data_IF_018843241357
#
_entry.id   IF_018843241357
#
_cell.length_a   1.000
_cell.length_b   1.000
_cell.length_c   1.000
_cell.angle_alpha   90.00
_cell.angle_beta   90.00
_cell.angle_gamma   90.00
#
_symmetry.space_group_name_H-M   'P 1'
#
loop_
_entity.id
_entity.type
_entity.pdbx_description
1 polymer ?
#
# COMPACT_ATOMS: atom_id res chain seq x y z
N UNK A 1 5.58 11.82 79.80
CA UNK A 1 6.07 12.32 78.75
C UNK A 1 6.31 13.28 78.72
N UNK A 2 7.33 13.65 78.19
CA UNK A 2 7.78 15.18 77.74
C UNK A 2 7.79 15.01 76.24
N UNK A 3 7.70 16.29 75.99
CA UNK A 3 7.95 16.53 74.48
C UNK A 3 8.64 16.29 73.67
N UNK A 4 10.09 16.55 73.94
CA UNK A 4 11.32 16.30 73.88
C UNK A 4 11.46 14.80 73.62
N UNK A 5 10.63 14.07 74.38
CA UNK A 5 11.00 12.47 74.59
C UNK A 5 9.88 12.39 73.56
N UNK A 6 8.68 12.41 73.38
CA UNK A 6 8.08 12.37 71.87
C UNK A 6 8.63 12.21 70.34
N UNK A 7 9.35 14.02 70.62
CA UNK A 7 9.99 14.35 69.67
C UNK A 7 10.86 13.08 68.73
N UNK A 8 11.76 12.95 69.74
CA UNK A 8 12.79 12.21 69.58
C UNK A 8 12.57 10.85 68.79
N UNK A 9 11.41 10.13 70.34
CA UNK A 9 10.93 8.57 69.20
C UNK A 9 9.65 9.18 68.06
N UNK A 10 9.34 10.23 67.67
CA UNK A 10 8.75 10.56 66.23
C UNK A 10 9.70 10.10 65.47
N UNK A 11 11.11 11.00 65.35
CA UNK A 11 11.95 11.25 64.58
C UNK A 11 12.62 9.86 64.06
N UNK A 12 13.04 9.05 65.24
CA UNK A 12 13.60 8.23 65.25
C UNK A 12 12.81 6.64 64.56
N UNK A 13 11.52 6.71 64.67
CA UNK A 13 10.43 6.08 64.14
C UNK A 13 10.03 6.11 62.97
N UNK A 14 10.16 7.26 62.78
CA UNK A 14 9.46 7.67 61.04
C UNK A 14 10.59 7.62 60.63
N UNK A 15 11.89 7.70 60.56
CA UNK A 15 13.44 7.25 59.95
C UNK A 15 13.32 5.60 59.55
N UNK A 16 12.95 4.84 60.46
CA UNK A 16 13.13 3.46 60.59
C UNK A 16 11.41 2.82 59.37
N UNK A 17 10.31 3.96 59.16
CA UNK A 17 9.18 3.67 58.22
C UNK A 17 10.07 3.33 56.61
N UNK A 18 9.70 2.23 56.48
CA UNK A 18 10.01 1.67 55.39
C UNK A 18 8.98 1.29 54.04
N UNK A 19 7.14 1.14 54.98
CA UNK A 19 6.44 1.22 53.83
C UNK A 19 5.21 1.74 54.21
N UNK A 20 3.99 1.62 52.95
CA UNK A 20 2.66 2.10 53.46
C UNK A 20 2.34 2.12 54.83
N UNK A 21 2.14 0.38 55.11
CA UNK A 21 1.50 -0.09 56.18
C UNK A 21 2.49 0.68 57.47
N UNK A 22 3.57 0.47 57.89
CA UNK A 22 4.63 0.89 59.05
C UNK A 22 4.40 2.51 58.78
N UNK A 23 4.12 3.16 57.70
CA UNK A 23 3.81 5.02 57.63
C UNK A 23 2.18 5.18 58.38
N UNK A 24 1.48 4.41 57.73
CA UNK A 24 -0.07 4.29 58.45
C UNK A 24 0.05 3.97 59.80
N UNK A 25 0.91 2.90 60.13
CA UNK A 25 1.07 2.71 62.33
C UNK A 25 1.55 3.94 62.66
N UNK A 26 2.56 4.24 62.32
CA UNK A 26 3.24 6.06 62.82
C UNK A 26 2.07 6.95 62.91
N UNK A 27 1.46 6.90 61.49
CA UNK A 27 0.37 8.23 61.68
C UNK A 27 -0.84 7.76 62.91
N UNK A 28 -0.95 6.28 63.02
CA UNK A 28 -1.95 5.95 64.54
C UNK A 28 -1.34 6.40 65.33
N UNK A 29 0.12 6.24 65.83
CA UNK A 29 0.08 5.91 66.88
C UNK A 29 0.66 7.34 67.54
N UNK A 30 1.39 8.54 66.23
CA UNK A 30 1.64 9.73 66.62
C UNK A 30 0.43 10.80 66.64
N UNK A 31 -0.30 10.59 65.22
CA UNK A 31 -0.89 12.21 64.86
C UNK A 31 -2.24 11.54 65.01
N UNK A 32 -3.30 10.03 65.35
CA UNK A 32 -4.20 9.47 65.53
C UNK A 32 -4.52 10.12 66.88
N UNK A 33 -6.25 10.23 66.94
CA UNK A 33 -7.42 10.73 67.43
C UNK A 33 -6.71 9.83 69.53
N UNK A 34 -5.93 9.10 69.44
CA UNK A 34 -5.67 8.59 70.86
C UNK A 34 -3.84 8.31 70.65
N UNK A 35 -2.99 9.04 69.81
CA UNK A 35 -1.70 9.29 69.54
C UNK A 35 -1.23 9.89 70.92
N UNK A 36 0.07 9.81 70.41
CA UNK A 36 1.03 10.09 71.40
C UNK A 36 1.09 11.98 71.95
N UNK A 37 0.90 12.44 70.64
CA UNK A 37 0.61 14.00 70.66
C UNK A 37 -0.48 14.59 70.78
N UNK A 38 -1.37 13.78 70.43
CA UNK A 38 -3.01 13.89 70.84
C UNK A 38 -3.18 13.97 72.44
N UNK A 39 -2.31 12.84 73.16
CA UNK A 39 -2.35 12.33 74.45
C UNK A 39 -1.67 13.55 74.91
N UNK A 40 -0.27 13.84 74.73
CA UNK A 40 0.33 15.49 75.23
C UNK A 40 -0.36 16.65 75.21
N UNK A 41 -1.90 17.03 74.42
CA UNK A 41 -2.88 17.70 74.06
C UNK A 41 -4.04 17.60 75.68
N UNK A 42 -3.97 16.61 75.82
CA UNK A 42 -4.63 16.15 76.87
C UNK A 42 -4.29 16.26 78.60
N UNK A 43 -3.03 16.19 78.76
CA UNK A 43 -2.37 16.90 79.83
C UNK A 43 -2.31 18.20 80.15
N UNK A 44 -2.49 18.82 79.40
CA UNK A 44 -2.78 20.38 79.49
C UNK A 44 -3.58 20.96 80.34
N UNK A 45 -4.59 20.13 80.42
CA UNK A 45 -6.00 20.14 81.85
C UNK A 45 -5.07 19.82 83.22
N UNK A 46 -3.81 19.64 83.40
CA UNK A 46 -3.31 18.87 84.79
C UNK A 46 -2.15 20.10 84.55
N UNK A 47 -1.72 21.17 84.53
CA UNK A 47 -1.14 21.95 84.34
C UNK A 47 -1.62 23.47 84.79
N UNK A 48 -0.77 24.44 86.01
CA UNK A 48 -1.22 25.54 86.37
C UNK A 48 -1.33 26.39 84.73
N UNK A 49 -2.18 27.48 84.85
CA UNK A 49 -2.76 28.09 84.42
C UNK A 49 -1.75 29.33 83.71
N UNK A 50 -0.31 29.13 84.26
CA UNK A 50 0.46 30.23 84.10
C UNK A 50 1.08 29.22 83.32
N UNK A 51 1.54 27.96 83.10
CA UNK A 51 2.16 27.32 82.08
C UNK A 51 1.61 26.59 80.98
N UNK A 52 0.48 26.59 80.74
CA UNK A 52 -0.37 26.01 80.12
C UNK A 52 -0.23 26.48 78.71
N UNK A 53 -0.27 28.26 78.36
CA UNK A 53 0.38 28.72 77.01
C UNK A 53 1.55 28.65 76.28
N UNK A 54 2.71 28.40 77.11
CA UNK A 54 4.22 28.01 76.76
C UNK A 54 4.11 26.07 76.23
N UNK A 55 3.74 25.62 77.18
CA UNK A 55 3.60 23.86 76.70
C UNK A 55 2.87 24.21 75.59
N UNK A 56 1.35 24.24 75.68
CA UNK A 56 0.27 24.58 74.17
C UNK A 56 0.93 24.56 72.67
N UNK A 57 2.02 25.78 73.28
CA UNK A 57 2.92 26.20 71.82
C UNK A 57 3.65 24.99 71.05
N UNK A 58 4.34 24.64 72.49
CA UNK A 58 5.88 23.51 72.41
C UNK A 58 5.02 21.71 72.20
N UNK A 59 3.55 22.15 72.37
CA UNK A 59 3.01 20.95 71.55
C UNK A 59 2.60 21.11 70.01
N UNK A 60 2.05 22.12 69.79
CA UNK A 60 1.69 22.68 68.47
C UNK A 60 2.65 22.43 67.79
N UNK A 61 3.92 22.92 68.04
CA UNK A 61 5.20 22.98 67.13
C UNK A 61 5.96 21.47 67.38
N UNK A 62 5.78 20.68 68.35
CA UNK A 62 5.73 19.49 67.63
C UNK A 62 4.67 18.91 66.93
N UNK A 63 3.48 19.05 66.40
CA UNK A 63 2.68 18.57 65.83
C UNK A 63 2.46 18.80 64.25
N UNK A 64 3.18 20.15 64.14
CA UNK A 64 2.93 20.43 62.49
C UNK A 64 4.69 20.07 62.10
N UNK A 65 5.92 20.05 63.20
CA UNK A 65 6.84 19.46 63.25
C UNK A 65 6.62 17.86 62.18
N UNK A 66 6.20 16.93 63.35
CA UNK A 66 5.58 15.62 62.66
C UNK A 66 5.12 15.70 61.46
N UNK A 67 4.09 15.95 61.66
CA UNK A 67 3.11 16.64 60.18
C UNK A 67 3.60 16.43 59.53
N UNK A 68 4.73 17.58 59.05
CA UNK A 68 5.59 17.91 57.88
C UNK A 68 6.41 16.68 57.46
N UNK A 69 6.94 15.98 58.52
CA UNK A 69 8.30 15.01 58.65
C UNK A 69 7.43 13.75 57.84
N UNK A 70 6.01 13.57 58.46
CA UNK A 70 5.07 12.41 57.77
C UNK A 70 4.72 12.51 56.49
N UNK A 71 4.44 13.88 55.98
CA UNK A 71 4.28 14.04 54.59
C UNK A 71 5.09 13.94 53.50
N UNK A 72 6.31 14.45 54.13
CA UNK A 72 8.08 14.13 53.47
C UNK A 72 7.62 12.76 53.19
N UNK A 73 7.84 12.07 54.45
CA UNK A 73 8.11 10.58 54.21
C UNK A 73 6.99 9.79 53.33
N UNK A 74 5.80 10.54 53.50
CA UNK A 74 4.60 9.59 52.51
C UNK A 74 5.21 9.85 51.20
N UNK A 75 5.87 10.94 50.94
CA UNK A 75 5.86 11.21 49.29
C UNK A 75 7.51 10.28 49.01
N UNK A 76 7.88 10.06 49.64
CA UNK A 76 8.97 9.13 49.62
C UNK A 76 9.03 8.05 49.15
N UNK A 77 7.84 7.40 50.08
CA UNK A 77 7.12 5.98 49.67
C UNK A 77 6.60 6.21 48.64
N UNK A 78 5.62 7.05 48.47
CA UNK A 78 5.02 6.63 46.71
C UNK A 78 5.83 6.88 45.88
N UNK A 79 6.49 7.86 45.90
CA UNK A 79 7.77 7.91 44.95
C UNK A 79 8.71 6.32 44.50
N UNK A 80 8.71 5.79 45.57
CA UNK A 80 9.45 4.46 45.59
C UNK A 80 8.66 2.99 44.94
N UNK A 81 7.33 3.50 45.57
CA UNK A 81 6.12 2.54 44.91
C UNK A 81 6.34 2.66 43.75
N UNK A 82 5.77 3.95 42.86
CA UNK A 82 5.65 4.39 41.64
C UNK A 82 7.14 3.58 40.69
N UNK A 83 7.87 4.11 41.29
CA UNK A 83 9.05 3.49 40.69
C UNK A 83 9.32 1.77 40.43
N UNK A 84 9.21 1.09 41.20
CA UNK A 84 9.13 0.13 41.50
C UNK A 84 8.09 -0.64 40.57
N UNK A 85 7.10 0.10 40.39
CA UNK A 85 5.68 -0.10 39.45
C UNK A 85 6.07 0.26 38.19
N UNK A 86 7.40 1.16 38.05
CA UNK A 86 7.50 1.41 36.36
C UNK A 86 8.60 0.13 35.93
N UNK A 87 9.52 0.19 37.01
CA UNK A 87 10.39 -1.03 36.42
C UNK A 87 9.74 -2.30 36.22
N UNK A 88 8.69 -3.09 37.19
CA UNK A 88 8.00 -3.90 36.55
C UNK A 88 7.10 -3.74 35.54
N UNK A 89 7.03 -2.26 35.17
CA UNK A 89 6.10 -3.09 33.92
C UNK A 89 7.30 -1.73 32.40
N UNK A 90 8.35 -2.22 32.76
CA UNK A 90 9.50 -2.23 32.43
C UNK A 90 9.41 -3.21 30.96
N UNK A 91 8.89 -3.13 29.51
CA UNK A 91 8.72 -3.81 28.29
C UNK A 91 10.21 -3.71 27.12
N UNK A 92 10.97 -4.45 26.80
CA UNK A 92 10.99 -3.97 25.54
C UNK A 92 10.71 -4.02 24.29
N UNK A 93 10.64 -2.78 24.00
CA UNK A 93 9.50 -2.03 22.76
C UNK A 93 10.59 -2.08 21.58
N UNK A 94 11.60 -2.94 21.81
CA UNK A 94 12.25 -3.41 20.42
C UNK A 94 11.66 -4.95 20.07
N UNK A 95 11.46 -5.25 20.54
CA UNK A 95 10.79 -6.92 20.34
C UNK A 95 9.79 -6.90 19.43
N UNK A 96 9.85 -7.71 18.22
CA UNK A 96 8.75 -7.72 17.17
C UNK A 96 7.73 -7.79 17.92
N UNK A 97 6.76 -6.95 17.53
CA UNK A 97 5.26 -7.04 18.19
C UNK A 97 4.36 -8.13 17.27
N UNK A 98 3.10 -8.80 17.64
CA UNK A 98 2.03 -9.40 16.75
C UNK A 98 1.66 -9.20 16.03
N UNK A 99 2.61 -8.99 14.62
CA UNK A 99 2.16 -8.54 13.46
C UNK A 99 1.27 -9.34 12.41
N UNK A 100 0.43 -8.70 11.64
CA UNK A 100 -0.38 -9.65 10.68
C UNK A 100 0.70 -9.66 9.11
N UNK A 101 1.11 -10.72 8.20
CA UNK A 101 1.68 -10.60 7.28
C UNK A 101 0.81 -9.99 6.45
N UNK A 102 1.80 -9.12 5.65
CA UNK A 102 0.61 -8.40 4.96
C UNK A 102 0.81 -9.13 3.20
N UNK A 103 0.18 -8.78 2.79
CA UNK A 103 0.15 -9.73 1.58
C UNK A 103 0.77 -8.98 0.30
N UNK A 104 0.76 -9.51 -0.57
CA UNK A 104 1.79 -8.63 -1.96
C UNK A 104 0.50 -8.69 -3.10
N UNK A 105 0.11 -7.90 -4.34
CA UNK A 105 -0.12 -7.82 -5.57
C UNK A 105 0.76 -8.51 -6.26
N UNK A 106 0.29 -9.70 -7.37
CA UNK A 106 1.15 -10.35 -8.20
C UNK A 106 1.67 -9.04 -8.64
N UNK A 107 3.24 -9.20 -9.49
CA UNK A 107 3.66 -7.98 -10.10
C UNK A 107 3.15 -7.94 -11.61
N UNK A 108 2.64 -8.81 -12.59
CA UNK A 108 1.84 -8.23 -13.49
C UNK A 108 0.46 -7.37 -13.26
N UNK A 109 -0.10 -7.86 -11.70
CA UNK A 109 -0.93 -6.92 -11.52
C UNK A 109 -0.60 -5.47 -10.96
N UNK A 110 0.33 -5.40 -10.89
CA UNK A 110 0.35 -4.05 -10.14
C UNK A 110 1.13 -3.20 -11.52
N UNK A 111 1.96 -3.86 -12.28
CA UNK A 111 2.02 -3.30 -13.51
C UNK A 111 0.91 -2.96 -14.31
N UNK A 112 -0.20 -3.57 -14.89
CA UNK A 112 -1.42 -3.81 -15.71
C UNK A 112 -2.24 -2.37 -14.75
N UNK A 113 -2.35 -2.34 -13.72
CA UNK A 113 -2.82 -1.23 -12.68
C UNK A 113 -2.09 -0.03 -12.82
N UNK A 114 -1.14 -0.10 -12.93
CA UNK A 114 -0.05 1.17 -13.34
C UNK A 114 -0.05 1.67 -14.54
N UNK A 115 -0.33 0.79 -15.69
CA UNK A 115 -1.09 1.47 -16.96
C UNK A 115 -1.97 1.96 -17.08
N UNK A 116 -3.07 1.01 -16.50
CA UNK A 116 -4.54 1.60 -16.53
C UNK A 116 -4.58 3.03 -16.02
N UNK A 117 -3.44 2.98 -14.49
CA UNK A 117 -3.90 4.28 -14.30
C UNK A 117 -2.99 5.49 -14.82
N UNK A 118 -2.26 5.36 -15.87
CA UNK A 118 -1.71 6.29 -16.80
C UNK A 118 -2.49 6.66 -17.33
N UNK A 119 -3.07 5.50 -18.25
CA UNK A 119 -3.81 5.96 -19.43
C UNK A 119 -5.17 6.76 -19.01
N UNK A 120 -5.82 5.99 -18.15
CA UNK A 120 -7.16 6.36 -17.10
C UNK A 120 -6.80 8.14 -16.91
N UNK A 121 -5.97 8.89 -16.56
CA UNK A 121 -4.91 9.63 -16.43
C UNK A 121 -5.10 10.86 -17.86
N UNK A 122 -4.95 10.19 -19.29
CA UNK A 122 -4.84 11.24 -20.03
C UNK A 122 -6.02 11.04 -20.98
N UNK A 123 -7.45 10.08 -19.74
CA UNK A 123 -9.02 10.59 -20.31
C UNK A 123 -9.00 9.16 -21.11
N UNK A 124 -8.67 7.98 -21.15
CA UNK A 124 -9.01 7.01 -21.52
C UNK A 124 -10.05 6.17 -20.83
N UNK A 125 -10.85 5.58 -21.27
CA UNK A 125 -11.69 4.52 -20.47
C UNK A 125 -10.99 3.36 -20.34
N UNK A 126 -11.30 2.62 -19.11
CA UNK A 126 -11.22 0.80 -18.67
C UNK A 126 -11.99 0.17 -19.49
N UNK A 127 -11.94 -0.34 -20.61
CA UNK A 127 -13.44 -1.76 -21.06
C UNK A 127 -12.65 -3.05 -21.10
N UNK A 128 -13.19 -4.14 -20.75
CA UNK A 128 -13.42 -5.69 -20.51
C UNK A 128 -13.94 -6.37 -21.91
N UNK A 129 -13.98 -7.42 -22.16
CA UNK A 129 -14.73 -8.19 -22.93
C UNK A 129 -14.37 -9.63 -22.41
N UNK A 130 -15.09 -10.51 -23.02
CA UNK A 130 -14.75 -11.95 -22.72
C UNK A 130 -13.49 -12.50 -23.27
N UNK A 131 -13.41 -14.05 -22.62
CA UNK A 131 -11.77 -14.38 -22.43
C UNK A 131 -11.89 -15.48 -24.04
N UNK A 132 -13.53 -15.97 -24.14
CA UNK A 132 -13.61 -17.00 -25.33
C UNK A 132 -14.05 -15.87 -26.25
N UNK A 133 -13.49 -16.05 -27.67
CA UNK A 133 -14.80 -14.91 -28.85
C UNK A 133 -14.82 -15.59 -30.17
N UNK A 134 -15.51 -15.13 -30.86
CA UNK A 134 -15.66 -15.44 -32.17
C UNK A 134 -14.49 -15.33 -33.24
N UNK A 135 -13.90 -16.15 -33.69
CA UNK A 135 -13.51 -16.08 -35.35
C UNK A 135 -13.84 -14.27 -35.94
N UNK A 136 -14.99 -14.17 -35.91
CA UNK A 136 -15.49 -13.09 -36.62
C UNK A 136 -14.58 -11.53 -35.43
N UNK A 137 -14.84 -11.87 -34.42
CA UNK A 137 -14.52 -10.67 -33.44
C UNK A 137 -12.54 -10.24 -33.87
N UNK A 138 -12.36 -11.99 -33.18
CA UNK A 138 -10.97 -11.92 -33.13
C UNK A 138 -10.01 -12.08 -34.60
N UNK A 139 -10.16 -12.17 -35.54
CA UNK A 139 -9.75 -11.90 -36.68
C UNK A 139 -10.51 -11.21 -37.54
N UNK A 140 -12.16 -11.79 -38.31
CA UNK A 140 -12.05 -10.76 -39.44
C UNK A 140 -12.37 -9.79 -39.47
N UNK A 141 -13.26 -9.42 -38.00
CA UNK A 141 -13.24 -7.70 -38.31
C UNK A 141 -12.04 -6.99 -38.16
N UNK A 142 -10.97 -7.35 -37.64
CA UNK A 142 -9.72 -6.86 -37.38
C UNK A 142 -8.93 -7.08 -39.27
N UNK A 143 -9.84 -7.18 -39.85
CA UNK A 143 -9.10 -7.75 -41.65
C UNK A 143 -8.10 -8.72 -41.44
N UNK A 144 -8.20 -9.64 -40.84
CA UNK A 144 -7.31 -10.82 -40.71
C UNK A 144 -7.74 -11.35 -41.03
N UNK A 145 -7.28 -11.97 -42.53
CA UNK A 145 -7.82 -13.12 -43.18
C UNK A 145 -7.53 -14.70 -43.22
N UNK A 146 -8.19 -15.23 -43.28
CA UNK A 146 -8.48 -16.79 -43.17
C UNK A 146 -6.74 -17.46 -43.23
N UNK A 147 -6.05 -17.18 -44.30
CA UNK A 147 -4.84 -17.42 -44.75
C UNK A 147 -3.62 -17.44 -43.82
N UNK A 148 -3.84 -16.04 -42.76
CA UNK A 148 -3.42 -15.85 -42.27
C UNK A 148 -2.71 -16.55 -41.01
N UNK A 149 -1.14 -16.27 -40.92
CA UNK A 149 -0.59 -17.44 -40.05
C UNK A 149 -0.71 -17.82 -38.75
N UNK A 150 -1.52 -16.20 -37.78
CA UNK A 150 -2.10 -16.16 -36.59
C UNK A 150 -3.33 -16.66 -36.78
N UNK A 151 -4.09 -17.01 -37.65
CA UNK A 151 -5.17 -18.53 -37.71
C UNK A 151 -5.52 -19.44 -37.61
N UNK A 152 -3.91 -19.91 -37.60
CA UNK A 152 -3.19 -21.46 -37.77
C UNK A 152 -3.51 -22.13 -36.10
N UNK A 153 -3.75 -23.47 -36.38
CA UNK A 153 -4.36 -24.29 -35.29
C UNK A 153 -2.90 -24.13 -34.32
N UNK A 154 -2.31 -24.22 -34.76
CA UNK A 154 -0.71 -24.18 -34.38
C UNK A 154 -0.37 -23.17 -33.64
N UNK A 155 -0.97 -22.10 -33.40
CA UNK A 155 -0.48 -20.93 -32.98
C UNK A 155 -1.76 -20.60 -31.84
N UNK A 156 -3.43 -20.55 -32.31
CA UNK A 156 -4.45 -20.20 -31.60
C UNK A 156 -4.97 -21.47 -30.91
N UNK A 157 -6.19 -21.21 -29.98
CA UNK A 157 -6.55 -22.34 -28.89
C UNK A 157 -8.18 -21.97 -29.57
N UNK A 158 -8.33 -23.24 -30.75
CA UNK A 158 -9.74 -23.44 -30.68
C UNK A 158 -10.65 -24.49 -30.11
N UNK A 159 -12.05 -23.70 -29.92
CA UNK A 159 -13.03 -24.73 -28.96
C UNK A 159 -13.90 -25.81 -29.95
N UNK A 160 -13.91 -24.56 -31.01
CA UNK A 160 -14.89 -25.08 -32.40
C UNK A 160 -14.48 -24.39 -33.52
N UNK A 161 -15.35 -24.40 -34.59
CA UNK A 161 -14.70 -24.04 -35.82
C UNK A 161 -14.90 -22.47 -35.75
N UNK A 162 -15.68 -21.96 -34.64
CA UNK A 162 -16.67 -20.45 -34.95
C UNK A 162 -15.93 -20.11 -33.54
N UNK A 163 -15.45 -20.92 -32.22
CA UNK A 163 -15.03 -19.86 -31.20
C UNK A 163 -13.65 -20.70 -30.74
N UNK A 164 -13.23 -19.50 -30.39
CA UNK A 164 -11.67 -19.93 -30.20
C UNK A 164 -11.30 -18.99 -28.53
N UNK A 165 -10.10 -19.02 -27.62
CA UNK A 165 -9.25 -18.48 -26.68
C UNK A 165 -9.21 -16.99 -27.63
N UNK A 166 -9.21 -15.88 -26.86
CA UNK A 166 -8.83 -14.59 -27.88
C UNK A 166 -7.07 -14.62 -27.94
N UNK A 167 -6.76 -14.36 -29.03
CA UNK A 167 -5.22 -14.13 -29.10
C UNK A 167 -4.52 -12.78 -28.79
N UNK A 168 -5.46 -11.78 -28.43
CA UNK A 168 -5.35 -9.78 -28.34
C UNK A 168 -7.01 -9.71 -27.60
N UNK A 169 -6.25 -8.45 -27.22
CA UNK A 169 -7.22 -7.92 -26.51
C UNK A 169 -8.37 -7.12 -27.82
N UNK A 170 -8.26 -7.18 -28.94
CA UNK A 170 -8.74 -6.15 -29.80
C UNK A 170 -10.19 -6.93 -30.30
N UNK A 171 -10.48 -7.67 -29.81
CA UNK A 171 -11.97 -8.43 -29.78
C UNK A 171 -13.05 -7.09 -29.19
N UNK A 172 -12.58 -6.19 -28.11
CA UNK A 172 -12.99 -5.61 -27.04
C UNK A 172 -13.08 -4.58 -28.08
N UNK A 173 -12.35 -4.23 -28.59
CA UNK A 173 -12.09 -2.69 -29.29
C UNK A 173 -13.39 -2.51 -30.85
N UNK A 174 -13.24 -4.16 -31.59
CA UNK A 174 -14.64 -4.09 -31.92
C UNK A 174 -15.98 -3.83 -31.60
N UNK A 175 -16.13 -4.78 -30.01
CA UNK A 175 -17.12 -4.62 -29.71
C UNK A 175 -17.77 -3.23 -29.54
N UNK A 176 -16.61 -2.56 -28.55
CA UNK A 176 -17.01 -0.94 -28.16
C UNK A 176 -17.05 -0.02 -29.37
N UNK A 177 -16.53 -0.07 -31.18
CA UNK A 177 -16.94 0.37 -31.83
C UNK A 177 -18.30 -0.19 -32.25
N UNK A 178 -18.89 -1.40 -32.30
CA UNK A 178 -20.24 -1.46 -32.76
C UNK A 178 -21.20 -0.72 -31.49
N UNK A 179 -20.95 -1.35 -30.40
CA UNK A 179 -21.58 -0.28 -29.28
C UNK A 179 -21.45 1.09 -29.38
N UNK A 180 -20.72 1.92 -29.55
CA UNK A 180 -20.53 3.19 -29.68
C UNK A 180 -20.25 3.96 -30.55
N UNK A 181 -20.58 5.19 -30.60
CA UNK A 181 -20.04 6.59 -31.65
C UNK A 181 -18.86 6.66 -31.25
N UNK A 182 -17.95 7.24 -31.95
CA UNK A 182 -17.05 8.16 -31.58
C UNK A 182 -16.88 9.74 -31.45
N UNK A 183 -16.72 10.40 -30.80
CA UNK A 183 -15.34 10.07 -30.28
C UNK A 183 -14.83 8.84 -29.42
N UNK A 184 -13.71 7.92 -29.12
CA UNK A 184 -13.89 6.91 -28.34
C UNK A 184 -12.24 6.71 -27.99
N UNK A 185 -12.21 6.81 -27.10
CA UNK A 185 -10.59 6.51 -26.16
C UNK A 185 -10.96 5.74 -25.11
N UNK A 186 -10.23 3.82 -25.54
CA UNK A 186 -10.28 3.00 -24.35
C UNK A 186 -9.21 2.41 -24.00
N UNK A 187 -8.83 1.63 -22.93
CA UNK A 187 -7.85 0.37 -22.62
C UNK A 187 -8.91 -0.59 -22.77
N UNK A 188 -7.99 -1.52 -22.75
CA UNK A 188 -8.58 -3.31 -22.45
C UNK A 188 -7.68 -3.92 -22.05
N UNK A 189 -7.18 -4.15 -21.20
CA UNK A 189 -6.55 -5.07 -19.93
C UNK A 189 -7.53 -6.42 -20.02
N UNK A 190 -6.42 -7.14 -20.12
CA UNK A 190 -7.07 -8.72 -20.26
C UNK A 190 -5.83 -9.69 -20.62
N UNK A 191 -6.59 -10.95 -20.45
CA UNK A 191 -5.90 -12.51 -20.48
C UNK A 191 -5.56 -12.76 -21.94
N UNK A 192 -5.12 -13.20 -22.83
CA UNK A 192 -4.91 -13.68 -24.32
C UNK A 192 -4.02 -15.16 -23.83
N UNK A 193 -4.41 -15.80 -25.61
CA UNK A 193 -4.07 -17.04 -24.74
C UNK A 193 -3.79 -17.23 -26.39
N UNK A 194 -2.04 -17.96 -26.71
CA UNK A 194 -1.24 -18.69 -27.92
C UNK A 194 -0.50 -19.79 -27.30
N UNK A 195 -0.73 -20.68 -28.54
CA UNK A 195 0.29 -21.94 -28.46
C UNK A 195 1.89 -21.67 -28.67
N UNK A 196 2.43 -20.89 -27.43
CA UNK A 196 3.51 -20.97 -27.55
C UNK A 196 3.94 -21.63 -25.58
N UNK A 197 5.04 -21.65 -25.35
CA UNK A 197 5.75 -21.98 -23.81
C UNK A 197 7.16 -21.87 -24.08
N UNK A 198 7.83 -21.10 -23.79
CA UNK A 198 9.20 -21.01 -23.41
C UNK A 198 9.76 -20.16 -21.98
N UNK A 199 11.15 -19.60 -22.26
CA UNK A 199 11.53 -18.76 -21.57
C UNK A 199 11.09 -17.29 -21.60
N UNK A 200 10.27 -16.71 -22.72
CA UNK A 200 9.85 -15.88 -22.72
C UNK A 200 8.70 -16.18 -23.56
N UNK A 201 8.06 -17.02 -24.01
CA UNK A 201 6.42 -17.05 -23.74
C UNK A 201 5.60 -17.75 -23.09
N UNK A 202 4.49 -17.45 -22.75
CA UNK A 202 3.96 -18.25 -22.05
C UNK A 202 2.16 -18.21 -22.36
N UNK A 203 1.28 -19.57 -22.35
CA UNK A 203 0.44 -19.92 -22.85
C UNK A 203 -0.88 -18.92 -23.04
N UNK A 204 -0.81 -18.79 -21.86
CA UNK A 204 -1.76 -17.48 -21.12
C UNK A 204 -0.78 -15.94 -20.79
N UNK A 205 -0.90 -15.21 -21.06
CA UNK A 205 -0.08 -14.17 -20.66
C UNK A 205 -1.28 -12.65 -21.03
N UNK A 206 -1.01 -11.20 -20.04
CA UNK A 206 -1.86 -10.10 -20.25
C UNK A 206 -1.50 -9.50 -20.97
N UNK A 207 -2.18 -8.95 -21.63
CA UNK A 207 -2.39 -7.74 -22.93
C UNK A 207 -3.26 -6.75 -22.04
N UNK A 208 -2.43 -5.03 -22.65
CA UNK A 208 -3.29 -4.35 -22.39
C UNK A 208 -3.61 -3.52 -24.14
N UNK A 209 -4.36 -3.59 -24.90
CA UNK A 209 -4.67 -2.50 -25.90
C UNK A 209 -5.63 -1.22 -25.60
N UNK A 210 -4.92 -0.23 -26.38
CA UNK A 210 -5.46 0.81 -26.75
C UNK A 210 -5.96 1.01 -28.10
N UNK A 211 -7.51 1.78 -28.02
CA UNK A 211 -8.04 2.18 -28.87
C UNK A 211 -8.29 4.20 -29.00
N UNK A 212 -7.80 4.84 -29.93
CA UNK A 212 -8.37 6.26 -29.49
C UNK A 212 -9.10 6.31 -31.54
N UNK A 213 -10.38 6.61 -31.27
CA UNK A 213 -11.09 7.05 -32.28
C UNK A 213 -11.87 8.63 -32.39
N UNK A 214 -11.38 9.19 -33.21
CA UNK A 214 -11.71 10.67 -33.36
C UNK A 214 -11.60 11.59 -34.74
N UNK A 215 -11.56 12.88 -35.17
CA UNK A 215 -11.41 13.32 -36.31
C UNK A 215 -9.45 13.84 -36.17
N UNK A 216 -9.09 13.85 -37.13
CA UNK A 216 -7.84 14.25 -37.59
C UNK A 216 -6.98 13.84 -36.27
N UNK A 217 -7.16 12.46 -36.06
CA UNK A 217 -5.92 11.69 -35.23
C UNK A 217 -4.86 11.63 -36.36
N UNK A 218 -3.56 10.99 -35.63
CA UNK A 218 -2.62 11.41 -36.83
C UNK A 218 -1.47 10.38 -35.88
N UNK A 219 -0.18 9.67 -36.91
CA UNK A 219 0.69 9.08 -36.34
C UNK A 219 1.48 10.60 -35.29
N UNK A 220 1.58 11.38 -35.13
CA UNK A 220 1.88 12.27 -34.18
C UNK A 220 1.45 12.42 -33.01
N UNK A 221 -0.06 12.18 -32.93
CA UNK A 221 -1.05 11.89 -31.42
C UNK A 221 -0.81 10.33 -30.89
N UNK A 222 -0.93 9.58 -32.07
CA UNK A 222 -0.40 8.12 -31.92
C UNK A 222 1.12 7.88 -30.79
N UNK A 223 2.01 8.97 -31.53
CA UNK A 223 3.59 8.83 -30.90
C UNK A 223 3.78 9.87 -29.73
N UNK A 224 3.03 10.89 -29.24
CA UNK A 224 3.20 11.69 -27.96
C UNK A 224 2.68 10.68 -26.94
N UNK A 225 1.45 9.83 -27.38
CA UNK A 225 0.93 9.21 -26.09
C UNK A 225 1.74 7.99 -25.87
N UNK A 226 2.50 7.36 -26.94
CA UNK A 226 3.26 6.69 -26.38
C UNK A 226 4.80 7.11 -25.34
N UNK A 227 4.90 7.75 -26.08
CA UNK A 227 6.35 9.11 -25.39
C UNK A 227 5.68 9.06 -24.08
N UNK A 228 4.84 9.57 -23.92
CA UNK A 228 4.09 9.86 -22.13
C UNK A 228 3.84 8.78 -21.38
N UNK A 229 3.24 7.80 -22.21
CA UNK A 229 3.71 6.21 -21.59
C UNK A 229 4.46 5.75 -21.00
N UNK A 230 5.84 5.84 -21.88
CA UNK A 230 7.30 5.28 -21.51
C UNK A 230 7.63 6.37 -20.39
N UNK A 231 7.67 7.53 -20.70
CA UNK A 231 8.04 8.37 -19.73
C UNK A 231 7.62 7.98 -18.39
N UNK A 232 6.18 7.96 -18.33
CA UNK A 232 5.32 7.70 -16.70
C UNK A 232 5.86 6.32 -16.44
N UNK A 233 6.14 5.23 -17.32
CA UNK A 233 6.59 3.85 -17.08
C UNK A 233 7.74 3.39 -16.68
N UNK A 234 8.48 4.02 -17.00
CA UNK A 234 9.85 3.85 -17.10
C UNK A 234 11.00 5.16 -16.58
N UNK A 235 10.41 6.24 -16.42
CA UNK A 235 10.90 7.59 -16.34
C UNK A 235 11.23 8.59 -17.37
N UNK A 236 11.86 10.12 -16.88
CA UNK A 236 11.96 10.84 -17.39
C UNK A 236 12.53 10.60 -19.01
N UNK A 237 13.36 9.91 -18.52
CA UNK A 237 14.40 9.65 -19.35
C UNK A 237 14.45 8.71 -20.70
N UNK A 238 13.46 7.66 -20.69
CA UNK A 238 12.51 6.88 -21.65
C UNK A 238 12.59 7.69 -22.69
N UNK A 239 12.76 7.17 -24.24
CA UNK A 239 12.38 7.42 -25.48
C UNK A 239 12.00 6.14 -25.88
N UNK A 240 10.87 7.22 -27.04
CA UNK A 240 10.37 5.97 -28.34
C UNK A 240 10.82 5.88 -29.43
N UNK A 241 10.96 4.77 -30.13
CA UNK A 241 11.45 4.89 -31.30
C UNK A 241 10.35 4.44 -32.49
N UNK A 242 9.58 4.50 -33.16
CA UNK A 242 8.67 3.99 -34.11
C UNK A 242 9.62 3.36 -35.40
N UNK A 243 9.25 2.05 -35.62
CA UNK A 243 10.17 1.01 -36.84
C UNK A 243 8.92 0.64 -37.64
N UNK A 244 8.61 1.10 -39.05
CA UNK A 244 7.87 0.42 -39.55
C UNK A 244 7.54 -1.42 -39.35
N UNK A 245 6.58 -1.81 -39.28
CA UNK A 245 6.10 -3.35 -39.15
C UNK A 245 4.78 -3.24 -39.87
N UNK A 246 3.94 -4.37 -39.50
CA UNK A 246 2.84 -4.76 -40.59
C UNK A 246 1.95 -5.21 -39.39
N UNK A 247 0.34 -4.44 -39.52
CA UNK A 247 -0.64 -5.63 -38.80
C UNK A 247 -2.00 -5.74 -39.61
N UNK A 248 -2.40 -6.63 -39.90
CA UNK A 248 -3.65 -6.51 -40.97
C UNK A 248 -4.58 -5.13 -40.58
N UNK A 249 -5.08 -4.75 -38.98
CA UNK A 249 -5.61 -4.08 -39.10
C UNK A 249 -5.64 -2.45 -38.36
N UNK A 250 -3.76 -2.74 -39.18
CA UNK A 250 -3.16 -1.06 -39.03
C UNK A 250 -2.72 -0.33 -40.15
N UNK A 251 -2.87 0.62 -40.53
CA UNK A 251 -1.37 1.40 -41.79
C UNK A 251 -2.12 2.82 -41.99
N UNK A 252 -0.77 3.69 -41.73
CA UNK A 252 0.35 2.60 -41.40
C UNK A 252 0.54 1.55 -39.50
N UNK A 253 1.71 0.97 -39.81
CA UNK A 253 1.69 0.26 -38.51
C UNK A 253 3.55 0.08 -38.24
N UNK A 254 3.61 0.35 -37.07
CA UNK A 254 4.64 0.58 -36.10
C UNK A 254 5.29 -0.57 -34.89
N UNK A 255 6.12 -1.17 -34.91
CA UNK A 255 6.69 -1.39 -33.62
C UNK A 255 7.55 -0.86 -33.13
N UNK A 256 7.41 -0.77 -31.82
CA UNK A 256 7.98 0.57 -30.21
C UNK A 256 8.57 0.36 -30.11
N UNK A 257 9.96 0.32 -29.84
CA UNK A 257 11.00 0.15 -28.64
C UNK A 257 11.12 1.44 -27.89
N UNK A 258 11.55 1.38 -26.85
CA UNK A 258 12.02 2.17 -25.81
C UNK A 258 13.35 1.45 -25.73
N UNK A 259 14.04 2.99 -25.12
CA UNK A 259 15.34 3.05 -24.55
C UNK A 259 15.58 2.84 -22.91
N UNK A 260 15.88 2.33 -22.86
CA UNK A 260 16.08 1.85 -21.11
C UNK A 260 17.39 1.94 -20.93
N UNK A 261 17.75 2.95 -20.04
CA UNK A 261 19.14 3.09 -19.17
C UNK A 261 19.46 1.69 -19.01
N UNK A 262 20.77 1.29 -19.14
CA UNK A 262 21.42 -0.32 -18.74
C UNK A 262 21.08 -1.69 -20.24
N UNK A 263 20.19 -1.12 -21.08
CA UNK A 263 19.53 -2.66 -21.89
C UNK A 263 19.72 -2.11 -23.15
N UNK A 264 19.67 -0.55 -23.10
CA UNK A 264 19.42 0.00 -24.62
C UNK A 264 18.29 -0.18 -25.30
N UNK A 265 17.71 -0.12 -26.44
CA UNK A 265 16.83 -0.10 -27.65
C UNK A 265 15.94 -1.53 -27.25
N UNK A 266 14.73 -1.70 -26.53
CA UNK A 266 14.04 -3.17 -26.79
C UNK A 266 12.81 -2.80 -27.40
N UNK A 267 12.08 -3.93 -27.97
CA UNK A 267 10.80 -3.65 -28.55
C UNK A 267 9.85 -3.57 -26.98
N UNK A 268 8.79 -3.39 -26.72
CA UNK A 268 7.96 -3.07 -26.05
C UNK A 268 6.23 -3.21 -26.03
N UNK A 269 5.87 -3.48 -27.59
CA UNK A 269 4.62 -2.94 -27.95
C UNK A 269 4.56 -2.36 -29.48
N UNK A 270 3.38 -2.40 -30.24
CA UNK A 270 3.11 -3.02 -31.95
C UNK A 270 2.12 -1.65 -31.69
N UNK A 271 1.60 -0.86 -32.54
CA UNK A 271 0.99 0.15 -32.71
C UNK A 271 0.76 0.69 -34.27
N UNK A 272 -0.08 1.16 -34.60
CA UNK A 272 -0.49 1.97 -36.08
C UNK A 272 -1.77 2.48 -35.85
N UNK A 273 -2.19 3.54 -37.20
CA UNK A 273 -3.04 4.16 -37.50
C UNK A 273 -4.44 2.37 -37.83
N UNK A 274 -5.61 3.18 -37.39
CA UNK A 274 -6.36 1.96 -37.86
C UNK A 274 -6.92 1.83 -39.20
N UNK A 275 -6.95 0.96 -39.74
CA UNK A 275 -6.82 0.06 -41.47
C UNK A 275 -8.33 0.75 -41.60
N UNK A 276 -8.33 1.62 -42.86
CA UNK A 276 -10.15 1.92 -43.52
C UNK A 276 -11.36 0.70 -43.07
N UNK A 277 -10.36 -0.86 -43.50
CA UNK A 277 -11.34 -1.53 -43.74
C UNK A 277 -12.07 -2.01 -42.21
N UNK A 278 -11.13 -1.91 -40.84
CA UNK A 278 -11.66 -1.77 -39.88
C UNK A 278 -12.79 -1.29 -39.22
N UNK A 279 -12.78 -0.21 -39.79
CA UNK A 279 -13.85 0.98 -39.72
C UNK A 279 -15.09 0.73 -40.77
N UNK A 280 -15.17 0.19 -41.80
CA UNK A 280 -16.16 -0.09 -42.50
C UNK A 280 -16.61 -1.44 -41.89
N UNK A 281 -16.18 -2.40 -41.06
CA UNK A 281 -16.38 -3.33 -40.90
C UNK A 281 -17.12 -3.15 -39.42
N UNK A 282 -17.29 -2.37 -38.56
CA UNK A 282 -17.85 -2.06 -37.63
C UNK A 282 -19.16 -0.58 -37.70
N UNK A 283 -19.03 -0.23 -39.39
CA UNK A 283 -20.21 0.52 -39.49
C UNK A 283 -19.86 2.27 -39.35
N UNK A 284 -18.55 2.31 -39.66
CA UNK A 284 -17.78 3.56 -39.27
C UNK A 284 -17.53 4.12 -40.74
N UNK A 285 -17.16 5.66 -40.69
CA UNK A 285 -16.84 5.80 -41.95
C UNK A 285 -15.62 6.71 -42.43
N UNK A 286 -14.36 5.52 -43.09
CA UNK A 286 -12.94 6.17 -42.61
C UNK A 286 -12.85 7.43 -43.49
N UNK A 287 -13.45 8.38 -43.99
CA UNK A 287 -13.51 9.51 -44.54
C UNK A 287 -13.63 10.51 -43.62
N UNK A 288 -14.59 10.25 -42.65
CA UNK A 288 -15.21 10.92 -41.14
C UNK A 288 -13.76 11.19 -40.21
N UNK A 289 -13.64 9.07 -39.67
CA UNK A 289 -13.13 9.07 -39.07
C UNK A 289 -11.84 8.52 -38.90
N UNK A 290 -10.87 8.83 -37.83
CA UNK A 290 -9.04 8.35 -37.94
C UNK A 290 -8.65 8.10 -36.85
N UNK A 291 -8.35 6.98 -36.43
CA UNK A 291 -7.35 6.47 -35.21
C UNK A 291 -6.33 5.77 -35.44
N UNK A 292 -6.19 5.46 -33.99
CA UNK A 292 -5.04 4.33 -33.74
C UNK A 292 -5.16 3.47 -32.70
N UNK A 293 -4.46 2.60 -32.94
CA UNK A 293 -4.63 1.18 -31.79
C UNK A 293 -2.96 0.97 -31.10
N UNK A 294 -3.05 0.58 -30.10
CA UNK A 294 -1.61 -0.08 -29.84
C UNK A 294 -1.84 -1.25 -28.54
N UNK A 295 -0.88 -2.17 -28.56
CA UNK A 295 -0.67 -3.43 -27.53
C UNK A 295 -0.05 -3.70 -26.94
N UNK A 296 0.16 -4.04 -25.87
CA UNK A 296 1.58 -4.14 -25.24
C UNK A 296 1.28 -5.23 -24.10
N UNK A 297 2.16 -6.44 -24.22
CA UNK A 297 2.28 -7.45 -23.22
C UNK A 297 2.87 -7.08 -21.78
N UNK A 298 1.96 -6.96 -20.85
CA UNK A 298 2.19 -6.93 -19.33
C UNK A 298 3.24 -7.62 -18.72
N UNK A 299 3.56 -8.56 -19.23
CA UNK A 299 5.04 -9.68 -18.46
C UNK A 299 5.95 -8.72 -19.02
N UNK A 300 5.95 -8.96 -20.17
CA UNK A 300 7.23 -7.78 -20.67
C UNK A 300 7.61 -6.27 -20.19
N UNK A 301 5.95 -5.96 -19.79
CA UNK A 301 6.95 -4.57 -19.47
C UNK A 301 6.84 -4.79 -17.64
N UNK A 302 6.45 -6.27 -17.13
CA UNK A 302 6.80 -6.11 -16.14
C UNK A 302 8.39 -6.94 -15.49
N UNK A 303 8.80 -8.22 -16.47
CA UNK A 303 10.31 -8.27 -16.82
C UNK A 303 11.33 -7.03 -17.06
N UNK A 304 10.81 -5.85 -17.77
CA UNK A 304 11.85 -4.85 -17.79
C UNK A 304 11.67 -3.68 -16.61
N UNK A 305 10.38 -3.63 -16.04
CA UNK A 305 10.40 -2.58 -14.57
C UNK A 305 11.21 -3.73 -13.43
N UNK A 306 10.83 -4.78 -13.31
CA UNK A 306 11.85 -5.36 -12.10
C UNK A 306 12.97 -6.00 -12.73
N UNK A 307 13.29 -6.20 -13.71
CA UNK A 307 14.60 -7.02 -13.83
C UNK A 307 14.33 -8.26 -13.87
N UNK A 308 13.27 -9.11 -14.20
CA UNK A 308 12.96 -10.51 -14.18
C UNK A 308 13.12 -10.75 -15.31
N UNK A 309 14.00 -12.13 -15.12
CA UNK A 309 14.79 -12.90 -16.43
C UNK A 309 14.00 -13.54 -17.32
N UNK A 310 12.74 -14.34 -16.61
CA UNK A 310 12.30 -15.55 -16.79
C UNK A 310 10.49 -15.38 -16.64
N UNK A 311 9.99 -15.44 -17.99
CA UNK A 311 8.65 -15.08 -17.95
C UNK A 311 7.68 -16.00 -16.66
N UNK A 312 8.82 -17.44 -17.07
CA UNK A 312 7.62 -18.32 -16.50
C UNK A 312 7.44 -18.09 -14.97
N UNK A 313 8.23 -17.73 -14.04
CA UNK A 313 8.37 -17.31 -12.58
C UNK A 313 6.80 -16.54 -12.15
N UNK A 314 6.31 -16.05 -13.25
CA UNK A 314 5.17 -15.12 -13.28
C UNK A 314 4.24 -16.55 -12.77
N UNK A 315 3.91 -17.19 -13.64
CA UNK A 315 2.95 -18.84 -13.36
C UNK A 315 3.28 -19.80 -12.16
N UNK A 316 4.17 -19.26 -11.90
CA UNK A 316 5.18 -20.70 -10.43
C UNK A 316 4.49 -20.02 -9.45
N UNK A 317 3.91 -18.79 -9.70
CA UNK A 317 3.77 -18.17 -8.15
C UNK A 317 4.55 -18.85 -7.20
N UNK A 318 5.76 -18.61 -6.76
CA UNK A 318 6.44 -18.77 -5.81
C UNK A 318 6.50 -18.36 -4.80
N UNK A 319 5.77 -18.17 -3.48
CA UNK A 319 6.01 -17.01 -2.77
C UNK A 319 7.30 -16.27 -2.06
N UNK A 320 8.35 -16.94 -2.87
CA UNK A 320 9.90 -16.51 -2.28
C UNK A 320 10.16 -15.06 -3.54
N UNK A 321 9.05 -15.76 -4.35
CA UNK A 321 9.43 -14.50 -5.57
C UNK A 321 8.28 -13.22 -5.42
N UNK A 322 7.16 -14.24 -5.16
CA UNK A 322 6.08 -12.30 -5.16
C UNK A 322 5.84 -12.33 -3.77
N UNK A 323 6.70 -12.57 -3.14
CA UNK A 323 7.31 -11.68 -2.00
C UNK A 323 7.87 -10.27 -2.05
N UNK A 324 8.48 -10.60 -2.84
CA UNK A 324 9.83 -9.34 -2.84
C UNK A 324 9.45 -8.38 -4.11
N UNK A 325 7.75 -8.06 -4.23
CA UNK A 325 7.45 -7.07 -4.77
C UNK A 325 6.07 -6.40 -4.04
#
# INVERSE_FOLDING_TARGET
MDVETVEKEAIEKLEKVSNAQELEQFRVEFLGKKGKITSLMKNLKNLPPEERPAYGKRVNELREKVERLFSEKKKQIEELLERERMEKMRVDVTLPGARRKVGHSHPVLKVMEEIERIFVSMGFDVVEGPEIETTWHNFDALNTPEWHPARDEHDSFYITDELLLRTHTSPVQIRTMLERKPPIAIISPGKVYRRDYDATHLPMFHQVEGLHVDRDLSVAHLKFTLEEFARRMFGKNARIRLRPSYFPFTEPSFEVDVYLSGYGWLEILGAGMVDPNVFLNVGYDPEEWTGYAFGMGVERISMLKYGITDIREFVRNDVRFLSSY
#
